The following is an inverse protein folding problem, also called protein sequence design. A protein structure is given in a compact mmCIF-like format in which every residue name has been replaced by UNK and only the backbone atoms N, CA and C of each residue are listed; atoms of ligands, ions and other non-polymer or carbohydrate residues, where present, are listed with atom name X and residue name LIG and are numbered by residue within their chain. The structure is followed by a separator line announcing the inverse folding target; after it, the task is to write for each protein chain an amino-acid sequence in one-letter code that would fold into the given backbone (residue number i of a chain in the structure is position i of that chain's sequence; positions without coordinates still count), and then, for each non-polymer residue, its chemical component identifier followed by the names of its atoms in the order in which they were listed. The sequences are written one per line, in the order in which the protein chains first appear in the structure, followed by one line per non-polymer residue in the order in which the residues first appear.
data_IF_813077780258
#
_entry.id   IF_813077780258
#
_cell.length_a   1.000
_cell.length_b   1.000
_cell.length_c   1.000
_cell.angle_alpha   90.00
_cell.angle_beta   90.00
_cell.angle_gamma   90.00
#
_symmetry.space_group_name_H-M   'P 1'
#
loop_
_entity.id
_entity.type
_entity.pdbx_description
1 polymer ?
#
# COMPACT_ATOMS: atom_id res chain seq x y z
N UNK A 1 -18.32 10.84 2.90
CA UNK A 1 -17.06 11.22 3.87
C UNK A 1 -16.43 10.71 2.82
N UNK A 2 -15.12 11.37 3.06
CA UNK A 2 -13.57 11.28 2.86
C UNK A 2 -13.13 10.50 4.23
N UNK A 3 -12.80 9.40 4.34
CA UNK A 3 -11.62 8.16 5.16
C UNK A 3 -10.43 8.25 4.94
N UNK A 4 -9.43 9.09 5.78
CA UNK A 4 -8.12 8.95 5.51
C UNK A 4 -7.36 8.24 6.34
N UNK A 5 -6.28 7.62 6.50
CA UNK A 5 -5.48 6.41 6.73
C UNK A 5 -5.16 6.80 8.36
N UNK A 6 -5.43 6.00 9.23
CA UNK A 6 -4.95 6.72 10.61
C UNK A 6 -3.95 6.29 11.09
N UNK A 7 -2.98 7.38 11.51
CA UNK A 7 -1.70 7.26 11.82
C UNK A 7 -1.59 5.90 12.58
N UNK A 8 -0.81 4.73 12.78
CA UNK A 8 -0.11 4.22 14.14
C UNK A 8 -1.63 2.80 14.50
N UNK A 9 -2.67 2.77 13.61
CA UNK A 9 -3.53 1.82 13.91
C UNK A 9 -3.19 0.49 13.21
N UNK A 10 -3.94 -0.77 14.11
CA UNK A 10 -3.78 -1.94 13.00
C UNK A 10 -4.33 -2.12 11.76
N UNK A 11 -3.55 -2.39 10.66
CA UNK A 11 -4.08 -2.73 9.32
C UNK A 11 -5.46 -2.61 9.36
N UNK A 12 -5.71 -4.52 10.29
CA UNK A 12 -6.95 -5.17 10.19
C UNK A 12 -8.24 -3.89 10.79
N UNK A 13 -8.02 -2.66 11.51
CA UNK A 13 -8.86 -1.73 12.06
C UNK A 13 -9.09 -0.44 10.91
N UNK A 14 -8.53 -0.58 9.79
CA UNK A 14 -8.82 0.92 8.78
C UNK A 14 -10.30 0.20 8.09
N UNK A 15 -10.74 1.58 8.56
CA UNK A 15 -12.28 1.34 8.03
C UNK A 15 -12.17 2.13 6.07
N UNK A 16 -12.28 1.00 5.60
CA UNK A 16 -12.27 1.42 4.24
C UNK A 16 -13.71 1.22 3.04
N UNK A 17 -13.93 2.40 2.41
CA UNK A 17 -14.98 2.40 1.74
C UNK A 17 -15.21 1.26 0.52
N UNK A 18 -16.24 0.06 1.42
CA UNK A 18 -16.35 -0.72 0.25
C UNK A 18 -17.58 -0.36 -0.82
N UNK A 19 -17.38 -0.03 -1.79
CA UNK A 19 -17.00 -1.09 -3.01
C UNK A 19 -15.63 -0.60 -3.84
N UNK A 20 -14.91 0.69 -3.39
CA UNK A 20 -13.85 1.07 -4.07
C UNK A 20 -12.67 0.03 -3.71
N UNK A 21 -12.59 -0.51 -2.88
CA UNK A 21 -11.16 -0.98 -1.61
C UNK A 21 -11.50 -2.69 -1.59
N UNK A 22 -11.12 -3.10 -2.75
CA UNK A 22 -10.78 -4.46 -2.03
C UNK A 22 -9.95 -5.10 -0.92
N UNK A 23 -8.84 -4.53 -0.92
CA UNK A 23 -7.91 -4.77 0.30
C UNK A 23 -6.87 -3.45 0.44
N UNK A 24 -6.17 -3.58 1.46
CA UNK A 24 -4.98 -2.87 2.29
C UNK A 24 -4.09 -3.73 2.13
N UNK A 25 -2.58 -3.34 1.99
CA UNK A 25 -1.38 -3.72 2.18
C UNK A 25 -0.58 -2.57 2.37
N UNK A 26 0.13 -2.89 3.80
CA UNK A 26 1.23 -1.78 4.45
C UNK A 26 2.79 -2.88 4.10
N UNK A 27 3.12 -1.61 3.21
CA UNK A 27 4.94 -1.73 2.50
C UNK A 27 5.02 -0.55 3.11
N UNK A 28 6.55 -1.18 3.64
CA UNK A 28 7.69 -0.52 4.33
C UNK A 28 8.39 0.42 2.97
N UNK A 29 8.94 1.78 2.91
CA UNK A 29 8.66 2.65 1.64
C UNK A 29 9.89 2.36 1.46
N UNK A 30 11.03 1.62 2.26
CA UNK A 30 12.32 1.19 1.69
C UNK A 30 12.30 -0.52 0.83
N UNK A 31 11.27 -0.83 1.63
CA UNK A 31 10.82 -2.17 0.86
C UNK A 31 10.02 -2.11 -0.82
N UNK A 32 8.91 -1.02 -0.71
CA UNK A 32 8.67 -0.93 -1.83
C UNK A 32 9.47 -0.09 -2.84
N UNK A 33 10.49 0.94 -2.44
CA UNK A 33 11.73 1.74 -3.08
C UNK A 33 12.46 0.02 -3.93
N UNK A 34 12.81 -0.42 -2.81
CA UNK A 34 13.52 -1.98 -3.48
C UNK A 34 13.18 -2.46 -4.32
N UNK A 35 11.48 -3.06 -4.51
CA UNK A 35 10.89 -3.68 -5.75
C UNK A 35 10.85 -2.56 -6.88
N UNK A 36 10.51 -1.64 -6.79
CA UNK A 36 10.37 -0.88 -8.05
C UNK A 36 11.60 -0.70 -8.29
N UNK A 37 12.78 -0.23 -7.78
CA UNK A 37 13.71 -0.33 -8.36
C UNK A 37 14.33 -1.71 -9.19
N UNK A 38 13.60 -2.68 -8.93
CA UNK A 38 14.19 -4.12 -9.07
C UNK A 38 15.57 -4.05 -8.59
N UNK A 39 16.08 -4.10 -6.99
CA UNK A 39 16.98 -4.18 -6.39
C UNK A 39 16.40 -5.79 -5.87
N UNK A 40 15.22 -5.81 -5.68
CA UNK A 40 14.72 -7.05 -4.97
C UNK A 40 13.18 -7.50 -5.84
N UNK A 41 13.12 -8.80 -6.02
CA UNK A 41 12.28 -9.40 -6.92
C UNK A 41 10.83 -9.11 -6.42
N UNK A 42 10.47 -9.65 -5.03
CA UNK A 42 9.41 -9.14 -3.76
C UNK A 42 10.03 -9.22 -2.46
N UNK A 43 9.07 -8.67 -1.73
CA UNK A 43 8.98 -8.11 -0.56
C UNK A 43 7.29 -8.97 -0.17
N UNK A 44 7.79 -9.49 1.40
CA UNK A 44 6.15 -9.99 2.68
C UNK A 44 5.95 -8.66 2.70
N UNK A 45 4.71 -8.38 2.87
CA UNK A 45 3.96 -7.09 3.22
C UNK A 45 2.60 -7.51 4.48
N UNK A 46 2.03 -7.38 5.48
CA UNK A 46 1.24 -7.37 6.11
C UNK A 46 -0.40 -6.89 5.92
N UNK A 47 -1.36 -7.37 5.16
CA UNK A 47 -2.62 -6.58 4.86
C UNK A 47 -3.86 -7.43 5.07
N UNK A 48 -4.77 -6.70 4.20
CA UNK A 48 -6.15 -7.55 4.48
C UNK A 48 -6.75 -7.41 3.10
N UNK A 49 -7.44 -8.58 2.77
CA UNK A 49 -8.53 -8.70 1.89
C UNK A 49 -9.93 -8.81 2.25
N UNK A 50 -11.10 -8.67 1.64
CA UNK A 50 -12.32 -8.15 1.64
C UNK A 50 -13.17 -9.25 0.79
N UNK A 51 -13.31 -10.05 0.74
CA UNK A 51 -14.31 -11.47 0.28
C UNK A 51 -15.74 -11.56 0.92
N UNK A 52 -16.66 -11.94 -0.22
CA UNK A 52 -17.66 -11.88 0.17
C UNK A 52 -17.98 -13.67 0.25
N UNK A 53 -18.33 -13.85 0.96
CA UNK A 53 -18.84 -15.65 1.59
C UNK A 53 -20.09 -15.86 1.60
N UNK A 54 -20.75 -15.63 0.63
CA UNK A 54 -22.16 -16.06 0.92
C UNK A 54 -23.17 -14.71 0.97
N UNK A 55 -22.79 -13.84 0.97
CA UNK A 55 -23.79 -12.56 0.90
C UNK A 55 -22.83 -11.51 2.51
N UNK A 56 -21.66 -12.16 3.10
CA UNK A 56 -20.66 -11.57 4.34
C UNK A 56 -20.01 -11.17 3.65
N UNK A 57 -19.44 -9.93 3.70
CA UNK A 57 -18.13 -10.09 3.44
C UNK A 57 -17.49 -9.83 4.79
N UNK A 58 -16.57 -10.99 4.67
CA UNK A 58 -15.21 -10.71 5.34
C UNK A 58 -13.71 -10.24 5.33
N UNK A 59 -13.43 -10.11 6.66
CA UNK A 59 -11.62 -9.41 6.45
C UNK A 59 -10.72 -10.52 6.50
N UNK A 60 -10.17 -10.92 5.48
CA UNK A 60 -9.04 -11.80 5.55
C UNK A 60 -7.91 -11.27 5.89
N UNK A 61 -7.11 -11.57 6.91
CA UNK A 61 -6.01 -11.13 6.89
C UNK A 61 -4.69 -11.67 7.19
N UNK A 62 -3.74 -11.33 6.14
CA UNK A 62 -2.64 -12.43 5.66
C UNK A 62 -1.54 -11.48 5.26
N UNK A 63 -0.12 -12.50 5.39
CA UNK A 63 1.38 -11.93 4.65
C UNK A 63 0.96 -11.84 2.82
N UNK A 64 1.48 -11.07 2.01
CA UNK A 64 1.24 -11.03 0.94
C UNK A 64 2.17 -10.80 0.13
N UNK A 65 3.19 -11.73 -0.78
CA UNK A 65 4.37 -11.08 -1.75
C UNK A 65 4.19 -10.44 -2.51
N UNK A 66 4.45 -9.14 -2.70
CA UNK A 66 4.64 -8.03 -3.74
C UNK A 66 5.35 -7.91 -4.69
N UNK A 67 5.61 -7.97 -5.63
CA UNK A 67 6.38 -7.99 -6.41
C UNK A 67 5.89 -6.60 -7.32
N UNK A 68 7.08 -6.28 -8.60
CA UNK A 68 6.68 -4.99 -9.10
C UNK A 68 5.51 -4.67 -10.01
N UNK A 69 4.84 -6.34 -10.49
CA UNK A 69 3.84 -6.60 -11.18
C UNK A 69 2.37 -6.52 -10.79
N UNK A 70 2.46 -6.67 -8.88
CA UNK A 70 1.44 -5.96 -8.30
C UNK A 70 1.39 -4.24 -7.94
N UNK A 71 2.01 -3.67 -9.06
CA UNK A 71 1.55 -2.16 -8.91
C UNK A 71 1.06 -2.08 -10.55
N UNK A 72 0.04 -1.36 -10.61
CA UNK A 72 -0.70 -0.90 -11.75
C UNK A 72 0.40 -0.08 -12.63
N UNK A 73 0.83 -0.44 -13.98
CA UNK A 73 1.72 -0.37 -14.51
C UNK A 73 1.57 1.40 -14.91
N UNK A 74 2.43 2.01 -15.31
CA UNK A 74 3.14 3.06 -15.28
C UNK A 74 3.59 3.71 -16.08
N UNK A 75 3.42 4.61 -17.42
CA UNK A 75 4.85 5.23 -18.37
C UNK A 75 6.03 5.85 -17.29
N UNK A 76 5.58 6.41 -16.30
CA UNK A 76 6.24 7.36 -15.82
C UNK A 76 6.55 6.74 -14.34
N UNK A 77 6.57 5.45 -13.99
CA UNK A 77 6.97 4.98 -12.58
C UNK A 77 6.27 5.81 -11.45
N UNK A 78 5.06 6.20 -11.69
CA UNK A 78 4.32 6.70 -10.84
C UNK A 78 4.50 6.55 -8.76
N UNK A 79 4.26 5.48 -8.80
CA UNK A 79 4.40 4.76 -7.19
C UNK A 79 6.12 4.71 -6.90
N UNK A 80 7.05 4.64 -8.01
CA UNK A 80 8.13 4.76 -7.14
C UNK A 80 8.60 6.16 -7.07
N UNK A 81 8.11 7.38 -8.22
CA UNK A 81 8.27 8.48 -7.59
C UNK A 81 7.11 8.92 -5.91
N UNK A 82 5.88 8.53 -6.13
CA UNK A 82 5.55 8.68 -4.71
C UNK A 82 5.94 7.66 -3.31
N UNK A 83 6.88 6.68 -3.71
CA UNK A 83 8.02 6.35 -2.70
C UNK A 83 8.82 6.72 -2.09
N UNK A 84 9.37 7.91 -3.18
CA UNK A 84 10.75 8.40 -3.22
C UNK A 84 10.20 9.99 -2.39
N UNK A 85 9.10 10.49 -2.90
CA UNK A 85 8.69 11.62 -2.28
C UNK A 85 8.48 11.09 -0.53
N UNK A 86 7.72 10.14 -0.78
CA UNK A 86 7.09 9.44 0.85
C UNK A 86 8.76 9.57 2.03
N UNK A 87 9.78 8.87 1.10
CA UNK A 87 10.79 8.93 2.17
C UNK A 87 11.66 10.31 2.38
N UNK A 88 11.42 10.98 1.15
CA UNK A 88 11.97 12.78 1.77
C UNK A 88 11.38 13.70 2.78
N UNK A 89 9.89 13.18 2.81
CA UNK A 89 8.65 13.74 3.54
C UNK A 89 9.30 13.11 4.95
N UNK A 90 9.39 11.70 5.50
CA UNK A 90 9.69 11.31 6.49
C UNK A 90 11.72 11.77 6.90
N UNK A 91 12.20 12.18 5.82
CA UNK A 91 13.59 12.55 5.96
C UNK A 91 13.54 14.42 6.76
N UNK A 92 12.27 14.68 6.29
CA UNK A 92 12.07 15.67 7.11
C UNK A 92 11.73 17.04 5.96
N UNK A 93 12.01 16.52 4.78
CA UNK A 93 12.15 17.78 3.19
C UNK A 93 10.39 17.95 3.46
N UNK A 94 9.93 19.45 3.87
CA UNK A 94 8.59 19.82 3.79
C UNK A 94 8.64 20.28 2.69
N UNK A 95 9.41 20.62 1.40
CA UNK A 95 9.00 21.77 0.18
C UNK A 95 8.43 20.65 -1.04
N UNK A 96 8.38 19.63 -0.77
CA UNK A 96 7.55 18.39 -1.94
C UNK A 96 6.24 18.56 -1.98
N UNK A 97 6.22 19.42 -3.34
CA UNK A 97 4.16 19.47 -3.50
C UNK A 97 4.31 18.43 -4.62
N UNK A 98 3.34 17.28 -5.22
CA UNK A 98 2.58 16.78 -6.01
C UNK A 98 1.88 17.60 -6.41
#
# INVERSE_FOLDING_TARGET
DVRFLVYKQPIEHYDVQFPEVAGLVLIKIIDGLAVLSGERLEVEAPGFEIQDEGGQLKRICRTFRISQEDFIPSLDRFYYKVFILAKHIMDGEKYLHI
#
